data_IF_550711046636
#
_entry.id   IF_550711046636
#
_cell.length_a   1.000
_cell.length_b   1.000
_cell.length_c   1.000
_cell.angle_alpha   90.00
_cell.angle_beta   90.00
_cell.angle_gamma   90.00
#
_symmetry.space_group_name_H-M   'P 1'
#
loop_
_entity.id
_entity.type
_entity.pdbx_description
1 polymer ?
#
# COMPACT_ATOMS: atom_id res chain seq x y z
N UNK A 1 -33.35 23.41 -8.30
CA UNK A 1 -31.81 22.66 -7.45
C UNK A 1 -31.03 21.63 -8.16
N UNK A 2 -29.83 22.09 -8.67
CA UNK A 2 -28.97 21.10 -9.58
C UNK A 2 -27.68 20.88 -9.11
N UNK A 3 -27.50 19.96 -8.00
CA UNK A 3 -26.56 19.87 -7.11
C UNK A 3 -25.90 18.06 -7.85
N UNK A 4 -26.06 17.76 -8.84
CA UNK A 4 -25.71 16.88 -9.49
C UNK A 4 -24.56 16.51 -10.33
N UNK A 5 -24.21 17.31 -10.59
CA UNK A 5 -22.93 17.26 -11.74
C UNK A 5 -21.24 17.34 -11.07
N UNK A 6 -21.20 16.30 -9.86
CA UNK A 6 -19.93 16.21 -9.87
C UNK A 6 -18.86 15.31 -11.22
N UNK A 7 -18.39 16.34 -11.71
CA UNK A 7 -17.26 16.14 -12.92
C UNK A 7 -15.98 16.27 -12.58
N UNK A 8 -15.84 15.43 -11.73
CA UNK A 8 -14.40 15.04 -11.22
C UNK A 8 -13.74 14.89 -12.56
N UNK A 9 -12.21 15.16 -12.46
CA UNK A 9 -11.66 14.76 -14.24
C UNK A 9 -11.67 13.60 -14.44
N UNK A 10 -12.42 13.11 -15.22
CA UNK A 10 -12.32 11.54 -16.25
C UNK A 10 -10.64 11.46 -16.54
N UNK A 11 -10.40 10.09 -15.88
CA UNK A 11 -9.08 10.07 -16.88
C UNK A 11 -9.43 9.12 -18.41
N UNK A 12 -9.35 10.06 -19.43
CA UNK A 12 -9.90 9.87 -20.68
C UNK A 12 -8.00 9.26 -20.91
N UNK A 13 -8.22 8.00 -21.49
CA UNK A 13 -7.14 7.20 -22.48
C UNK A 13 -6.86 8.62 -23.59
N UNK A 14 -5.21 8.70 -23.33
CA UNK A 14 -5.15 9.72 -24.84
C UNK A 14 -4.97 8.73 -26.29
N UNK A 15 -5.88 9.48 -27.18
CA UNK A 15 -5.83 9.04 -28.54
C UNK A 15 -4.32 8.99 -28.92
N UNK A 16 -3.89 8.15 -29.91
CA UNK A 16 -2.19 8.06 -29.82
C UNK A 16 -2.03 9.54 -31.08
N UNK A 17 -0.67 9.73 -30.80
CA UNK A 17 -0.18 10.75 -31.74
C UNK A 17 0.46 10.50 -32.78
N UNK A 18 -0.36 10.93 -34.03
CA UNK A 18 0.11 10.87 -35.16
C UNK A 18 -0.62 11.98 -35.70
N UNK A 19 0.37 13.29 -36.41
CA UNK A 19 0.82 14.09 -36.98
C UNK A 19 0.48 15.45 -35.89
N UNK A 20 1.66 15.71 -35.55
CA UNK A 20 2.21 16.63 -35.39
C UNK A 20 3.44 16.84 -35.71
N UNK A 21 4.11 16.67 -36.53
CA UNK A 21 5.58 16.83 -36.69
C UNK A 21 5.67 17.55 -37.81
N UNK A 22 5.40 18.98 -37.76
CA UNK A 22 5.94 20.16 -38.34
C UNK A 22 5.15 21.54 -37.50
N UNK A 23 6.74 21.85 -37.00
CA UNK A 23 7.11 22.81 -37.47
C UNK A 23 7.99 23.26 -36.21
N UNK A 24 9.22 23.66 -35.81
CA UNK A 24 10.19 23.74 -35.47
C UNK A 24 10.61 25.63 -34.75
N UNK A 25 10.47 25.76 -33.27
CA UNK A 25 10.62 27.30 -32.80
C UNK A 25 11.53 26.84 -31.42
N UNK A 26 12.96 26.82 -32.14
CA UNK A 26 14.06 27.43 -31.26
C UNK A 26 14.05 27.71 -29.61
N UNK A 27 15.17 27.70 -28.91
CA UNK A 27 15.28 27.39 -27.15
C UNK A 27 15.68 29.05 -27.01
N UNK A 28 15.40 29.64 -25.60
CA UNK A 28 16.13 30.74 -25.22
C UNK A 28 15.54 31.24 -24.04
N UNK A 29 16.81 30.28 -22.65
CA UNK A 29 17.54 31.22 -21.47
C UNK A 29 16.66 30.72 -20.40
N UNK A 30 17.02 29.76 -19.35
CA UNK A 30 17.25 30.42 -18.15
C UNK A 30 18.36 31.57 -17.73
N UNK A 31 18.66 32.15 -16.23
CA UNK A 31 19.13 31.54 -15.37
C UNK A 31 18.76 31.79 -13.70
N UNK A 32 18.80 30.31 -12.76
CA UNK A 32 19.53 30.24 -12.51
C UNK A 32 20.22 31.47 -11.10
N UNK A 33 19.98 31.30 -9.65
CA UNK A 33 21.32 30.94 -9.02
C UNK A 33 20.57 31.85 -7.14
N UNK A 34 21.23 30.57 -6.33
CA UNK A 34 21.94 30.50 -5.07
C UNK A 34 20.73 30.49 -4.08
N UNK A 35 20.80 29.88 -3.20
CA UNK A 35 21.40 29.21 -2.10
C UNK A 35 21.78 30.28 -0.83
N UNK A 36 21.57 30.05 0.27
CA UNK A 36 22.35 30.38 1.29
C UNK A 36 21.85 29.38 2.94
N UNK A 37 23.45 29.18 3.53
CA UNK A 37 22.73 28.26 4.49
C UNK A 37 23.30 28.81 6.09
N UNK A 38 22.61 28.66 7.02
CA UNK A 38 23.44 29.30 8.31
C UNK A 38 22.91 27.96 9.19
N UNK A 39 23.57 26.98 9.81
CA UNK A 39 24.22 26.46 10.77
C UNK A 39 23.72 26.86 12.05
N UNK A 40 23.82 26.09 12.60
CA UNK A 40 23.11 25.88 14.15
C UNK A 40 24.78 26.90 15.12
N UNK A 41 23.99 26.53 17.02
CA UNK A 41 25.01 25.53 17.77
C UNK A 41 24.05 25.09 18.85
N UNK A 42 24.04 23.61 19.30
CA UNK A 42 25.32 23.23 20.40
C UNK A 42 25.23 23.86 21.71
N UNK A 43 24.73 23.23 22.50
CA UNK A 43 24.94 22.87 24.20
C UNK A 43 24.36 21.40 24.62
N UNK A 44 24.77 20.40 24.62
CA UNK A 44 25.82 19.96 25.92
C UNK A 44 25.41 19.75 26.79
N UNK A 45 25.56 18.63 27.88
CA UNK A 45 25.57 17.97 29.10
C UNK A 45 24.43 18.22 30.14
N UNK A 46 24.44 17.05 30.92
CA UNK A 46 24.85 16.65 32.10
C UNK A 46 24.00 15.68 32.96
N UNK A 47 24.99 14.71 33.63
CA UNK A 47 24.32 13.70 34.37
C UNK A 47 23.10 12.96 34.81
N UNK A 48 22.53 11.57 35.22
CA UNK A 48 22.97 10.86 35.97
C UNK A 48 22.81 10.44 37.42
N UNK A 49 21.94 9.36 37.92
CA UNK A 49 21.70 8.81 39.11
C UNK A 49 21.03 8.50 39.43
N UNK A 50 20.51 7.20 40.21
CA UNK A 50 21.14 5.93 40.77
C UNK A 50 19.90 5.21 41.15
N UNK A 51 20.31 3.84 41.29
CA UNK A 51 19.34 2.37 41.65
C UNK A 51 18.93 3.36 42.87
N UNK A 52 17.43 1.57 42.96
CA UNK A 52 17.38 1.18 44.42
C UNK A 52 16.94 0.03 44.33
N UNK A 53 17.34 -1.29 44.65
CA UNK A 53 16.70 -2.65 44.27
C UNK A 53 16.33 -2.77 46.25
N UNK A 54 14.97 -3.69 45.54
CA UNK A 54 14.87 -4.50 46.76
C UNK A 54 13.94 -5.91 46.30
N UNK A 55 14.52 -7.44 46.54
CA UNK A 55 13.89 -8.49 46.23
C UNK A 55 13.16 -8.69 47.32
N UNK A 56 11.84 -9.62 46.88
CA UNK A 56 10.69 -10.75 47.05
C UNK A 56 10.89 -11.04 48.53
N UNK A 57 10.29 -11.98 49.19
CA UNK A 57 9.01 -13.03 48.99
C UNK A 57 7.69 -13.34 49.99
N UNK A 58 7.14 -13.57 49.51
CA UNK A 58 6.28 -14.90 50.62
C UNK A 58 5.31 -15.95 49.53
N UNK A 59 5.68 -16.64 49.95
CA UNK A 59 4.97 -18.39 50.07
C UNK A 59 3.32 -18.57 49.60
N UNK A 60 2.81 -18.94 48.59
CA UNK A 60 2.69 -20.30 48.43
C UNK A 60 1.63 -21.26 48.92
N UNK A 61 0.58 -21.80 48.49
CA UNK A 61 -0.37 -23.09 49.00
C UNK A 61 -1.23 -23.16 47.74
N UNK A 62 -1.74 -24.10 47.42
CA UNK A 62 -2.76 -25.34 47.72
C UNK A 62 -4.31 -24.92 46.43
N UNK A 63 -4.66 -25.21 45.45
CA UNK A 63 -6.02 -25.49 44.82
C UNK A 63 -5.38 -26.70 43.84
N UNK A 64 -5.18 -27.37 43.55
CA UNK A 64 -4.83 -28.69 42.30
C UNK A 64 -6.68 -29.30 42.78
N UNK A 65 -7.49 -28.40 41.32
CA UNK A 65 -8.85 -29.43 40.93
C UNK A 65 -9.12 -28.63 39.40
N UNK A 66 -9.09 -29.62 38.60
CA UNK A 66 -9.69 -29.88 37.27
C UNK A 66 -9.37 -28.86 36.29
N UNK A 67 -8.25 -28.71 35.68
CA UNK A 67 -8.36 -28.08 34.39
C UNK A 67 -8.44 -29.20 33.19
N UNK A 68 -9.01 -29.60 33.13
CA UNK A 68 -9.77 -30.71 32.00
C UNK A 68 -8.84 -29.82 30.34
N UNK A 69 -7.80 -30.59 30.37
CA UNK A 69 -7.33 -29.76 29.36
C UNK A 69 -7.54 -29.99 27.91
N UNK A 70 -8.53 -28.88 27.51
CA UNK A 70 -9.23 -28.35 26.52
C UNK A 70 -7.70 -28.09 25.41
N UNK A 71 -7.32 -29.27 24.80
CA UNK A 71 -6.70 -29.31 23.65
C UNK A 71 -7.50 -28.19 22.60
N UNK A 72 -6.74 -26.86 22.47
CA UNK A 72 -7.59 -26.13 21.28
C UNK A 72 -7.50 -26.28 20.41
N UNK A 73 -8.84 -26.18 19.72
CA UNK A 73 -8.72 -26.84 18.27
C UNK A 73 -8.27 -26.27 17.76
N UNK A 74 -7.41 -27.00 16.60
CA UNK A 74 -6.33 -26.73 15.42
C UNK A 74 -7.52 -25.87 14.63
N UNK A 75 -7.53 -24.56 15.04
CA UNK A 75 -8.07 -23.45 13.72
C UNK A 75 -6.98 -22.95 13.12
N UNK A 76 -7.46 -24.23 11.83
CA UNK A 76 -6.29 -23.48 10.71
C UNK A 76 -7.59 -22.36 10.44
N UNK A 77 -6.84 -21.37 10.13
CA UNK A 77 -7.80 -19.63 10.06
C UNK A 77 -8.54 -19.66 8.65
N UNK A 78 -9.80 -19.90 8.17
CA UNK A 78 -10.29 -20.08 7.22
C UNK A 78 -9.93 -19.08 6.62
N UNK A 79 -9.77 -18.80 5.40
CA UNK A 79 -9.18 -17.99 4.57
C UNK A 79 -10.74 -16.52 4.51
N UNK A 80 -10.03 -15.16 5.23
CA UNK A 80 -11.63 -14.38 5.09
C UNK A 80 -11.90 -13.74 3.39
N UNK A 81 -11.02 -13.80 2.63
CA UNK A 81 -10.79 -13.39 1.30
C UNK A 81 -10.38 -14.11 0.73
N UNK A 82 -11.18 -15.43 -0.34
CA UNK A 82 -11.02 -15.72 -1.75
C UNK A 82 -11.25 -15.04 -2.99
N UNK A 83 -10.60 -14.23 -3.47
CA UNK A 83 -10.87 -13.75 -4.95
C UNK A 83 -9.28 -13.94 -5.55
N UNK A 84 -9.48 -13.91 -7.44
CA UNK A 84 -8.22 -13.82 -7.69
C UNK A 84 -7.78 -12.73 -7.85
N UNK A 85 -8.44 -11.65 -7.59
CA UNK A 85 -7.67 -10.25 -7.24
C UNK A 85 -8.34 -9.72 -6.14
N UNK A 86 -7.25 -9.28 -5.70
CA UNK A 86 -7.02 -8.29 -4.27
C UNK A 86 -6.48 -7.04 -4.15
N UNK A 87 -7.08 -6.20 -4.11
CA UNK A 87 -6.97 -4.81 -3.69
C UNK A 87 -6.89 -3.91 -2.44
N UNK A 88 -4.95 -4.09 -1.95
CA UNK A 88 -5.66 -3.45 -0.77
C UNK A 88 -5.25 -2.64 -0.15
N UNK A 89 -5.96 -1.62 0.66
CA UNK A 89 -5.96 -0.69 1.09
C UNK A 89 -6.31 -0.15 2.43
N UNK A 90 -5.88 -0.76 3.76
CA UNK A 90 -6.73 -0.91 4.99
C UNK A 90 -6.83 1.34 5.31
N UNK A 91 -6.00 1.93 4.69
CA UNK A 91 -5.57 3.63 4.86
C UNK A 91 -6.95 4.21 4.44
N UNK A 92 -7.71 3.70 3.25
CA UNK A 92 -8.16 4.52 2.07
C UNK A 92 -9.61 4.68 2.87
N UNK A 93 -10.11 5.08 4.10
CA UNK A 93 -11.11 5.64 5.05
C UNK A 93 -12.13 6.71 4.44
N UNK A 94 -11.30 7.52 3.39
CA UNK A 94 -11.83 8.73 3.16
C UNK A 94 -12.63 8.85 1.78
N UNK A 95 -13.59 9.28 1.30
CA UNK A 95 -14.50 9.63 0.37
C UNK A 95 -13.83 9.81 -0.91
N UNK A 96 -12.62 10.76 -0.83
CA UNK A 96 -12.32 10.95 -1.94
C UNK A 96 -11.13 9.84 -2.73
N UNK A 97 -10.38 9.25 -1.44
CA UNK A 97 -9.43 8.00 -1.85
C UNK A 97 -10.24 6.67 -2.56
N UNK A 98 -11.46 6.49 -1.85
CA UNK A 98 -12.51 5.69 -2.47
C UNK A 98 -12.95 5.44 -3.55
N UNK A 99 -13.13 6.89 -3.91
CA UNK A 99 -13.58 7.53 -5.57
C UNK A 99 -12.70 6.78 -6.44
N UNK A 100 -10.92 7.28 -5.56
CA UNK A 100 -10.09 6.89 -6.60
C UNK A 100 -9.71 5.51 -7.40
N UNK A 101 -9.91 5.05 -5.78
CA UNK A 101 -9.98 3.33 -5.61
C UNK A 101 -10.98 2.59 -6.78
N UNK A 102 -12.25 3.17 -6.69
CA UNK A 102 -13.14 2.75 -7.65
C UNK A 102 -13.00 2.93 -8.77
N UNK A 103 -12.17 4.35 -9.56
CA UNK A 103 -11.98 4.34 -10.94
C UNK A 103 -11.08 3.49 -11.13
N UNK A 104 -10.09 3.39 -10.60
CA UNK A 104 -8.82 2.36 -10.57
C UNK A 104 -9.61 0.84 -11.17
N UNK A 105 -10.37 0.34 -10.22
CA UNK A 105 -11.37 -0.84 -10.55
C UNK A 105 -11.54 -0.85 -11.93
N UNK A 106 -12.31 0.10 -11.99
CA UNK A 106 -13.13 0.20 -13.33
C UNK A 106 -12.13 0.35 -14.79
N UNK A 107 -11.47 1.31 -14.93
CA UNK A 107 -9.91 1.35 -15.45
C UNK A 107 -9.37 0.27 -15.68
N UNK A 108 -8.89 -0.80 -14.59
CA UNK A 108 -8.36 -2.41 -15.13
C UNK A 108 -9.58 -3.18 -15.35
N UNK A 109 -10.49 -2.43 -15.69
CA UNK A 109 -11.21 -3.42 -16.85
C UNK A 109 -11.49 -5.31 -16.49
N UNK A 110 -10.89 -5.51 -15.06
CA UNK A 110 -11.38 -6.72 -14.54
C UNK A 110 -12.75 -7.32 -14.32
N UNK A 111 -13.86 -8.34 -14.19
CA UNK A 111 -14.63 -8.47 -13.84
C UNK A 111 -14.65 -8.31 -12.32
N UNK A 112 -16.45 -7.59 -12.45
CA UNK A 112 -16.48 -7.29 -11.11
C UNK A 112 -16.56 -8.19 -9.73
N UNK A 113 -16.63 -9.76 -10.17
CA UNK A 113 -16.75 -10.94 -9.41
C UNK A 113 -15.42 -11.57 -8.89
N UNK A 114 -14.78 -11.15 -10.03
CA UNK A 114 -12.99 -11.47 -9.67
C UNK A 114 -12.06 -10.88 -8.74
N UNK A 115 -12.35 -9.62 -8.18
CA UNK A 115 -11.76 -8.36 -7.90
C UNK A 115 -12.43 -7.75 -6.62
N UNK A 116 -11.58 -8.05 -5.22
CA UNK A 116 -12.35 -7.68 -4.18
C UNK A 116 -11.28 -6.76 -3.68
N UNK A 117 -11.84 -5.39 -3.53
CA UNK A 117 -11.28 -3.98 -2.67
C UNK A 117 -11.89 -4.52 -0.99
N UNK A 118 -10.43 -4.74 -0.42
CA UNK A 118 -10.33 -4.96 1.03
C UNK A 118 -9.88 -3.58 1.24
N UNK A 119 -10.25 -3.15 2.58
CA UNK A 119 -10.18 -2.23 3.98
C UNK A 119 -9.73 -2.46 5.34
N UNK A 120 -10.15 -3.49 5.15
CA UNK A 120 -9.73 -3.86 6.86
C UNK A 120 -8.31 -4.43 6.53
N UNK A 121 -7.65 -4.68 8.33
CA UNK A 121 -6.12 -5.18 8.66
C UNK A 121 -6.59 -6.68 8.27
N UNK A 122 -5.56 -7.50 7.54
CA UNK A 122 -5.89 -8.65 7.12
C UNK A 122 -3.77 -9.16 6.93
N UNK A 123 -4.06 -10.19 7.13
CA UNK A 123 -2.24 -10.93 7.15
C UNK A 123 -2.70 -11.75 6.17
N UNK A 124 -1.71 -12.12 5.33
CA UNK A 124 -1.14 -12.97 4.32
C UNK A 124 -1.80 -14.45 4.31
N UNK A 125 -1.87 -15.07 5.52
CA UNK A 125 -2.54 -16.23 5.92
C UNK A 125 -4.05 -16.29 5.51
N UNK A 126 -4.54 -15.14 5.89
CA UNK A 126 -5.85 -14.95 5.94
C UNK A 126 -6.82 -14.59 4.25
N UNK A 127 -5.83 -14.70 3.06
CA UNK A 127 -6.00 -14.33 1.76
C UNK A 127 -5.56 -14.90 0.61
N UNK A 128 -6.67 -15.87 0.10
CA UNK A 128 -6.58 -16.53 -0.95
C UNK A 128 -6.44 -16.13 -2.10
N UNK A 129 -5.29 -15.24 -2.73
CA UNK A 129 -5.42 -14.70 -4.04
C UNK A 129 -4.13 -14.77 -5.06
N UNK A 130 -4.80 -14.62 -6.39
CA UNK A 130 -3.57 -14.80 -6.91
C UNK A 130 -2.77 -13.81 -7.21
N UNK A 131 -3.40 -12.48 -7.53
CA UNK A 131 -2.96 -10.94 -8.21
C UNK A 131 -3.53 -10.35 -7.11
N UNK A 132 -2.44 -9.64 -6.27
CA UNK A 132 -2.71 -8.31 -5.04
C UNK A 132 -1.97 -7.39 -5.73
N UNK A 133 -2.56 -6.20 -5.10
CA UNK A 133 -2.04 -4.72 -5.34
C UNK A 133 -2.33 -4.04 -3.94
N UNK A 134 -0.78 -4.12 -3.20
CA UNK A 134 -0.52 -3.93 -1.96
C UNK A 134 -0.72 -1.89 -1.95
N UNK A 135 -1.38 -0.97 -1.77
CA UNK A 135 -1.28 0.14 -1.68
C UNK A 135 -0.77 0.65 -0.31
N UNK A 136 0.33 1.54 -0.61
CA UNK A 136 1.17 2.31 0.39
C UNK A 136 2.06 1.22 1.01
N UNK A 137 2.76 1.87 1.53
CA UNK A 137 4.50 1.12 1.90
C UNK A 137 4.29 0.22 3.30
N UNK A 138 3.57 1.31 4.39
CA UNK A 138 3.09 0.64 5.30
C UNK A 138 2.05 -0.57 5.94
N UNK A 139 1.18 -0.22 4.69
CA UNK A 139 0.22 -1.35 4.46
C UNK A 139 0.64 -2.67 3.60
N UNK A 140 1.54 -2.64 3.11
CA UNK A 140 2.57 -3.58 2.04
C UNK A 140 3.28 -4.61 3.39
N UNK A 141 4.40 -3.72 4.26
CA UNK A 141 4.86 -3.72 5.46
C UNK A 141 3.87 -4.86 6.48
N UNK A 142 2.88 -4.61 6.79
CA UNK A 142 1.71 -4.74 7.93
C UNK A 142 1.04 -6.54 6.94
N UNK A 143 0.70 -6.05 5.70
CA UNK A 143 0.53 -7.33 5.19
C UNK A 143 0.97 -8.51 4.87
N UNK A 144 2.45 -8.16 4.68
CA UNK A 144 3.77 -9.22 4.49
C UNK A 144 4.36 -9.77 5.62
N UNK A 145 4.34 -9.20 6.38
CA UNK A 145 5.10 -8.84 7.67
C UNK A 145 6.84 -8.64 7.03
N UNK A 146 6.82 -7.62 6.36
CA UNK A 146 8.22 -7.27 5.96
C UNK A 146 8.49 -6.05 6.83
N UNK A 147 9.94 -5.61 6.46
CA UNK A 147 10.53 -4.14 7.13
C UNK A 147 10.94 -3.25 6.30
N UNK A 148 10.22 -2.87 5.22
CA UNK A 148 10.69 -2.22 3.78
C UNK A 148 11.48 -0.61 4.40
N UNK A 149 11.72 -0.01 4.36
CA UNK A 149 12.10 1.28 4.65
C UNK A 149 11.90 2.53 3.55
N UNK A 150 11.64 2.28 2.55
CA UNK A 150 11.51 2.82 1.65
C UNK A 150 11.09 2.48 0.23
N UNK A 151 10.02 2.92 0.01
CA UNK A 151 8.93 2.79 -1.20
C UNK A 151 9.23 2.36 -2.55
N UNK A 152 10.19 3.76 -2.76
CA UNK A 152 10.77 3.51 -4.00
C UNK A 152 11.74 1.93 -4.71
N UNK A 153 11.84 1.60 -3.66
CA UNK A 153 13.40 0.55 -3.35
C UNK A 153 12.09 -0.94 -3.70
N UNK A 154 11.36 -1.21 -3.49
CA UNK A 154 10.03 -2.39 -3.62
C UNK A 154 8.96 -1.83 -4.70
N UNK A 155 8.93 -0.71 -5.25
CA UNK A 155 7.65 -0.35 -6.23
C UNK A 155 8.11 -0.85 -7.86
N UNK A 156 7.44 -0.84 -8.41
CA UNK A 156 7.46 -1.35 -9.83
C UNK A 156 8.57 -2.49 -10.28
N UNK A 157 8.54 -3.43 -9.19
CA UNK A 157 8.62 -4.52 -9.31
C UNK A 157 7.59 -5.93 -8.72
N UNK A 158 7.68 -7.17 -9.87
CA UNK A 158 6.69 -8.02 -9.41
C UNK A 158 7.43 -8.28 -8.34
N UNK A 159 6.48 -8.95 -7.55
CA UNK A 159 6.85 -9.85 -6.48
C UNK A 159 5.72 -11.39 -6.59
N UNK A 160 6.89 -12.25 -6.30
CA UNK A 160 5.74 -13.43 -6.47
C UNK A 160 6.24 -14.12 -4.89
N UNK A 161 4.96 -14.57 -4.26
CA UNK A 161 4.72 -15.31 -3.22
C UNK A 161 3.75 -16.37 -2.63
N UNK A 162 4.90 -17.49 -2.89
CA UNK A 162 4.10 -19.28 -3.39
C UNK A 162 2.84 -19.27 -4.68
N UNK A 163 1.75 -19.13 -4.72
CA UNK A 163 1.05 -18.94 -5.93
C UNK A 163 0.37 -17.18 -5.91
N UNK A 164 0.83 -16.34 -5.20
CA UNK A 164 0.41 -15.15 -5.50
C UNK A 164 1.59 -14.44 -5.86
N UNK A 165 0.79 -13.89 -7.07
CA UNK A 165 1.81 -12.43 -7.48
C UNK A 165 1.39 -11.44 -6.96
N UNK A 166 2.29 -10.20 -6.57
CA UNK A 166 1.59 -8.80 -6.26
C UNK A 166 2.97 -7.82 -6.48
N UNK A 167 2.40 -6.35 -6.34
CA UNK A 167 3.21 -5.13 -6.55
C UNK A 167 2.39 -4.14 -5.40
N UNK A 168 3.99 -3.89 -5.27
CA UNK A 168 3.40 -2.74 -3.79
C UNK A 168 3.59 -1.42 -4.46
N UNK A 169 2.74 -0.06 -4.21
CA UNK A 169 2.63 1.05 -4.92
C UNK A 169 1.96 1.80 -3.96
N UNK A 170 2.12 3.27 -4.54
CA UNK A 170 1.64 4.52 -4.14
C UNK A 170 0.38 4.32 -3.24
N UNK A 171 -0.17 5.26 -1.95
CA UNK A 171 -1.22 5.10 -1.35
C UNK A 171 -1.92 6.15 -1.91
N UNK A 172 -3.58 5.64 -1.66
CA UNK A 172 -4.20 6.50 -2.86
C UNK A 172 -4.74 8.38 -2.51
N UNK A 173 -4.47 8.29 -0.80
CA UNK A 173 -3.77 9.70 -0.24
C UNK A 173 -2.81 10.48 -1.17
N UNK A 174 -1.54 9.79 -0.65
CA UNK A 174 -0.33 10.27 -1.20
C UNK A 174 -0.83 10.67 -2.97
N UNK A 175 -1.58 10.13 -3.97
CA UNK A 175 -2.11 10.23 -5.27
C UNK A 175 -3.09 11.13 -5.48
N UNK A 176 -3.72 11.52 -4.41
CA UNK A 176 -4.57 12.74 -4.22
C UNK A 176 -3.89 13.68 -4.24
N UNK A 177 -2.58 13.75 -3.11
CA UNK A 177 -1.93 15.04 -3.01
C UNK A 177 -0.85 15.38 -4.05
N UNK A 178 -0.37 14.28 -4.85
CA UNK A 178 0.19 14.04 -5.69
C UNK A 178 -0.03 13.48 -6.61
N UNK A 179 -0.71 14.36 -7.91
CA UNK A 179 -1.39 13.51 -8.94
C UNK A 179 -0.29 12.96 -10.16
N UNK A 180 0.44 13.21 -10.12
CA UNK A 180 1.60 12.68 -10.56
C UNK A 180 2.09 11.21 -10.45
N UNK A 181 1.73 10.70 -8.99
CA UNK A 181 2.13 9.46 -8.49
C UNK A 181 1.19 8.33 -8.92
N UNK A 182 0.15 9.32 -9.92
CA UNK A 182 -1.33 8.20 -10.88
C UNK A 182 -0.59 7.18 -11.76
N UNK A 183 0.48 8.18 -12.44
CA UNK A 183 1.53 7.40 -13.62
C UNK A 183 1.99 6.54 -13.09
N UNK A 184 2.76 6.86 -12.21
CA UNK A 184 3.92 5.38 -11.49
C UNK A 184 2.49 3.98 -10.85
N UNK A 185 1.77 4.56 -9.91
CA UNK A 185 0.74 3.20 -10.12
C UNK A 185 0.54 2.56 -10.87
N UNK A 186 -0.37 3.56 -11.80
CA UNK A 186 -0.81 2.77 -13.83
C UNK A 186 0.77 1.89 -13.99
N UNK A 187 1.29 2.17 -14.02
CA UNK A 187 2.86 1.40 -14.37
C UNK A 187 2.82 0.48 -13.83
N UNK A 188 3.01 0.17 -11.92
CA UNK A 188 2.86 -1.03 -11.46
C UNK A 188 1.70 -1.65 -11.44
N UNK A 189 0.91 -1.40 -11.54
CA UNK A 189 -0.76 -2.02 -12.47
C UNK A 189 -0.46 -2.82 -13.51
N UNK A 190 0.18 -2.12 -14.84
CA UNK A 190 0.54 -2.62 -15.54
C UNK A 190 1.90 -4.29 -15.61
N UNK A 191 2.01 -4.10 -14.89
CA UNK A 191 3.14 -5.16 -14.57
C UNK A 191 2.70 -6.26 -13.97
N UNK A 192 1.26 -6.51 -13.29
CA UNK A 192 1.06 -7.31 -12.49
C UNK A 192 -0.15 -7.84 -13.68
N UNK A 193 -1.16 -6.79 -14.60
CA UNK A 193 -1.69 -7.55 -15.39
C UNK A 193 -1.17 -8.18 -16.74
N UNK A 194 0.34 -8.02 -16.99
CA UNK A 194 1.09 -8.30 -17.79
C UNK A 194 1.05 -9.88 -17.54
N UNK A 195 1.74 -10.22 -16.10
CA UNK A 195 1.53 -11.21 -15.77
C UNK A 195 0.48 -12.43 -15.65
N UNK A 196 -0.87 -11.63 -15.12
CA UNK A 196 -2.22 -12.35 -15.46
C UNK A 196 -2.17 -12.76 -16.99
N UNK A 197 -1.91 -12.37 -17.86
CA UNK A 197 -1.81 -12.38 -19.64
C UNK A 197 -0.46 -13.56 -19.74
N UNK A 198 0.63 -13.77 -19.43
CA UNK A 198 1.50 -14.48 -19.54
C UNK A 198 0.72 -15.47 -18.79
N UNK A 199 -0.07 -15.76 -17.34
CA UNK A 199 -0.58 -17.17 -16.83
C UNK A 199 -1.80 -17.72 -17.88
N UNK A 200 -2.12 -16.88 -18.64
CA UNK A 200 -3.67 -17.25 -19.60
C UNK A 200 -3.32 -17.58 -20.98
N UNK A 201 -2.43 -17.38 -21.38
CA UNK A 201 -1.68 -18.07 -22.62
C UNK A 201 -1.49 -19.29 -22.59
#
# INVERSE_FOLDING_TARGET
>A
MLRELELLPVWRLRSPLAETLLQPSVPEKAPSIETQVVAMPVVEVSAESVVVATETPIVQEDAAALIAEIKPPDISPEPVVQSPWLLYCPQAGDVPSQQLLQNIVLALRLPADEVVLHQQIVSLDQVKTRFCVLFGLEAANHFLNAEHRELVSVRGQLHTQGNMAYVITHDPRAMLENPQLKKEVWQDLCLLLAQKEMESA
#
